data_IF_820883120082
#
_entry.id   IF_820883120082
#
_cell.length_a   1.000
_cell.length_b   1.000
_cell.length_c   1.000
_cell.angle_alpha   90.00
_cell.angle_beta   90.00
_cell.angle_gamma   90.00
#
_symmetry.space_group_name_H-M   'P 1'
#
loop_
_entity.id
_entity.type
_entity.pdbx_description
1 polymer ?
#
# COMPACT_ATOMS: atom_id res chain seq x y z
N UNK A 1 19.64 9.27 -21.65
CA UNK A 1 19.25 9.92 -20.48
C UNK A 1 19.55 8.98 -19.10
N UNK A 2 21.07 9.10 -18.60
CA UNK A 2 21.28 7.99 -17.53
C UNK A 2 20.24 8.60 -16.23
N UNK A 3 19.20 8.21 -15.72
CA UNK A 3 18.92 8.83 -14.76
C UNK A 3 19.45 8.39 -13.75
N UNK A 4 20.82 8.84 -12.86
CA UNK A 4 21.40 9.04 -11.47
C UNK A 4 20.24 8.62 -10.73
N UNK A 5 20.83 7.44 -9.77
CA UNK A 5 19.87 7.18 -8.96
C UNK A 5 20.01 7.89 -7.93
N UNK A 6 18.86 8.89 -7.86
CA UNK A 6 18.34 9.78 -6.59
C UNK A 6 17.18 8.97 -5.84
N UNK A 7 17.95 8.08 -4.52
CA UNK A 7 16.82 8.01 -3.94
C UNK A 7 16.06 9.30 -3.28
N UNK A 8 14.76 8.68 -3.04
CA UNK A 8 13.57 9.47 -3.03
C UNK A 8 14.12 10.35 -1.30
N UNK A 9 13.70 11.60 -0.97
CA UNK A 9 14.20 11.56 0.45
C UNK A 9 13.16 10.77 1.13
N UNK A 10 11.89 10.60 1.06
CA UNK A 10 11.32 9.43 2.06
C UNK A 10 11.90 7.95 1.98
N UNK A 11 11.48 7.65 0.84
CA UNK A 11 13.03 6.53 1.00
C UNK A 11 14.26 6.44 2.28
N UNK A 12 14.97 7.44 1.89
CA UNK A 12 16.00 7.51 2.87
C UNK A 12 15.87 7.83 4.35
N UNK A 13 15.05 8.30 4.82
CA UNK A 13 14.31 8.60 6.05
C UNK A 13 13.58 7.35 6.34
N UNK A 14 12.62 6.35 5.85
CA UNK A 14 12.31 4.85 5.75
C UNK A 14 13.99 3.98 6.30
N UNK A 15 14.49 4.07 5.35
CA UNK A 15 15.62 3.53 5.48
C UNK A 15 15.85 3.15 6.99
N UNK A 16 16.70 4.52 7.37
CA UNK A 16 17.18 5.15 8.30
C UNK A 16 16.21 5.05 9.91
N UNK A 17 15.35 4.89 9.71
CA UNK A 17 13.77 4.34 10.76
C UNK A 17 14.61 2.77 11.05
N UNK A 18 14.43 2.49 9.99
CA UNK A 18 14.61 0.68 10.23
C UNK A 18 15.87 0.47 10.86
N UNK A 19 16.92 1.35 10.00
CA UNK A 19 18.24 0.86 10.71
C UNK A 19 18.78 0.78 12.42
N UNK A 20 17.88 2.41 12.81
CA UNK A 20 17.88 3.07 14.03
C UNK A 20 16.67 2.15 14.99
N UNK A 21 15.49 1.75 14.79
CA UNK A 21 14.73 0.75 15.77
C UNK A 21 15.29 -1.07 15.48
N UNK A 22 15.93 -1.34 14.70
CA UNK A 22 17.10 -2.16 14.30
C UNK A 22 17.92 -2.59 15.17
N UNK A 23 18.98 -1.74 15.07
CA UNK A 23 20.22 -1.12 16.19
C UNK A 23 19.48 -1.16 17.64
N UNK A 24 18.60 -0.38 17.67
CA UNK A 24 18.50 0.29 19.40
C UNK A 24 17.62 -1.75 19.77
N UNK A 25 16.53 -1.90 19.07
CA UNK A 25 15.79 -3.35 19.59
C UNK A 25 17.61 -4.10 19.44
N UNK A 26 18.07 -4.51 19.12
CA UNK A 26 19.02 -5.97 19.12
C UNK A 26 20.08 -5.42 20.46
N UNK A 27 20.66 -4.61 20.13
CA UNK A 27 22.05 -4.34 21.00
C UNK A 27 21.67 -3.34 22.43
N UNK A 28 20.33 -2.45 22.37
CA UNK A 28 20.41 -1.91 24.03
C UNK A 28 19.26 -2.53 24.53
N UNK A 29 17.67 -2.82 23.80
CA UNK A 29 16.58 -3.24 24.43
C UNK A 29 16.82 -5.01 24.63
N UNK A 30 17.33 -5.43 23.54
CA UNK A 30 17.39 -7.02 24.03
C UNK A 30 18.39 -7.21 24.93
N UNK A 31 20.18 -6.76 25.11
CA UNK A 31 21.17 -6.96 26.02
C UNK A 31 20.46 -6.41 27.12
N UNK A 32 19.76 -5.36 27.32
CA UNK A 32 19.39 -4.65 28.47
C UNK A 32 18.58 -5.61 29.50
N UNK A 33 17.54 -6.05 28.88
CA UNK A 33 16.04 -7.01 29.55
C UNK A 33 16.52 -8.25 29.84
N UNK A 34 17.67 -8.76 28.79
CA UNK A 34 17.42 -10.11 28.36
C UNK A 34 19.22 -10.96 28.16
N UNK A 35 20.18 -9.92 28.26
CA UNK A 35 21.50 -9.93 27.97
C UNK A 35 21.37 -10.66 26.46
N UNK A 36 22.55 -10.03 25.67
CA UNK A 36 22.58 -10.84 24.60
C UNK A 36 23.12 -12.75 24.12
N UNK A 37 23.87 -12.27 25.18
CA UNK A 37 24.43 -13.76 25.72
C UNK A 37 23.73 -14.57 25.88
N UNK A 38 22.41 -14.71 26.06
CA UNK A 38 21.54 -15.55 27.05
C UNK A 38 20.71 -16.59 26.28
N UNK A 39 20.56 -17.58 26.11
CA UNK A 39 19.76 -18.48 24.97
C UNK A 39 18.23 -17.68 24.54
N UNK A 40 17.25 -16.78 25.56
CA UNK A 40 16.67 -15.90 25.52
C UNK A 40 16.46 -14.23 24.73
N UNK A 41 17.79 -13.72 24.98
CA UNK A 41 18.10 -12.55 24.07
C UNK A 41 18.95 -13.21 22.68
N UNK A 42 19.79 -14.26 22.42
CA UNK A 42 19.75 -15.22 21.38
C UNK A 42 18.47 -15.57 20.20
N UNK A 43 17.45 -15.70 20.99
CA UNK A 43 16.26 -16.70 20.41
C UNK A 43 15.36 -15.13 20.18
N UNK A 44 15.14 -13.91 20.73
CA UNK A 44 14.68 -12.50 20.72
C UNK A 44 15.31 -12.16 19.51
N UNK A 45 16.55 -12.02 19.61
CA UNK A 45 17.66 -11.30 18.41
C UNK A 45 17.05 -11.91 17.09
N UNK A 46 16.97 -13.09 16.91
CA UNK A 46 17.09 -13.88 15.78
C UNK A 46 15.63 -13.58 15.10
N UNK A 47 14.04 -14.18 16.32
CA UNK A 47 13.12 -13.86 15.49
C UNK A 47 13.32 -11.86 15.03
N UNK A 48 13.32 -11.25 15.95
CA UNK A 48 13.50 -10.16 15.43
C UNK A 48 14.43 -9.21 14.13
N UNK A 49 15.55 -10.06 13.90
CA UNK A 49 16.35 -10.27 12.78
C UNK A 49 15.58 -10.61 11.13
N UNK A 50 15.13 -11.85 11.16
CA UNK A 50 14.34 -12.55 10.21
C UNK A 50 12.79 -11.78 10.29
N UNK A 51 12.37 -11.17 11.53
CA UNK A 51 10.84 -9.82 10.74
C UNK A 51 11.13 -8.83 10.26
N UNK A 52 12.65 -8.16 10.71
CA UNK A 52 13.42 -6.84 10.16
C UNK A 52 13.85 -7.12 8.41
N UNK A 53 14.09 -8.33 8.28
CA UNK A 53 14.80 -8.71 7.08
C UNK A 53 13.38 -9.13 6.32
N UNK A 54 12.46 -9.45 6.43
CA UNK A 54 10.79 -9.50 5.63
C UNK A 54 10.80 -8.78 5.45
N UNK A 55 10.62 -7.25 7.11
CA UNK A 55 10.39 -5.87 6.58
C UNK A 55 10.94 -5.62 5.34
N UNK A 56 12.15 -5.61 5.43
CA UNK A 56 12.86 -4.78 4.12
C UNK A 56 13.10 -5.30 3.05
N UNK A 57 12.29 -6.84 3.22
CA UNK A 57 12.28 -7.26 1.64
C UNK A 57 10.78 -6.98 1.18
N UNK A 58 10.38 -6.95 1.78
CA UNK A 58 9.00 -6.02 1.32
C UNK A 58 8.49 -4.96 0.81
N UNK A 59 9.42 -3.71 1.69
CA UNK A 59 9.69 -2.53 1.32
C UNK A 59 10.07 -2.32 0.06
N UNK A 60 11.66 -3.21 0.17
CA UNK A 60 12.21 -3.04 -1.42
C UNK A 60 11.37 -3.74 -3.01
N UNK A 61 10.65 -4.65 -2.67
CA UNK A 61 9.83 -5.23 -3.37
C UNK A 61 8.73 -3.90 -3.52
N UNK A 62 8.07 -3.01 -2.65
CA UNK A 62 7.59 -2.02 -2.98
C UNK A 62 8.04 -0.81 -3.56
N UNK A 63 9.23 -0.64 -3.65
CA UNK A 63 9.97 0.64 -3.67
C UNK A 63 10.35 0.41 -5.25
N UNK A 64 10.96 -0.65 -5.12
CA UNK A 64 11.77 -1.17 -6.93
C UNK A 64 10.58 -1.60 -8.07
N UNK A 65 9.23 -2.30 -7.27
CA UNK A 65 8.39 -2.80 -8.53
C UNK A 65 7.66 -1.94 -9.29
N UNK A 66 7.68 -1.80 -10.62
CA UNK A 66 6.75 -1.01 -11.91
C UNK A 66 5.86 -1.14 -11.36
N UNK A 67 5.17 0.19 -11.37
CA UNK A 67 3.71 0.18 -11.00
C UNK A 67 2.27 -0.46 -12.12
N UNK A 68 3.08 -0.90 -12.96
CA UNK A 68 2.52 -1.38 -14.01
C UNK A 68 2.31 -0.38 -14.98
N UNK A 69 2.35 -0.68 -16.53
CA UNK A 69 2.10 0.07 -17.66
C UNK A 69 0.80 -0.41 -18.73
N UNK A 70 0.47 1.18 -19.19
CA UNK A 70 -0.62 0.65 -20.07
C UNK A 70 -0.13 0.20 -21.35
N UNK A 71 -0.26 -1.11 -22.03
CA UNK A 71 -0.09 -0.91 -23.58
C UNK A 71 -0.48 0.13 -24.90
N UNK A 72 0.09 0.68 -25.36
CA UNK A 72 0.05 1.14 -26.08
C UNK A 72 -1.08 1.48 -27.73
N UNK A 73 -1.35 0.20 -27.42
CA UNK A 73 -2.56 -0.76 -28.47
C UNK A 73 -3.71 -1.26 -27.60
N UNK A 74 -3.78 -0.44 -26.37
CA UNK A 74 -5.02 -0.22 -25.36
C UNK A 74 -6.27 0.55 -25.98
N UNK A 75 -6.95 0.09 -26.90
CA UNK A 75 -8.10 0.61 -27.10
C UNK A 75 -9.66 0.23 -26.79
N UNK A 76 -10.50 1.07 -25.95
CA UNK A 76 -11.13 0.90 -25.15
C UNK A 76 -12.54 -0.02 -26.50
N UNK A 77 -12.82 -1.11 -25.98
CA UNK A 77 -13.98 -1.73 -26.79
C UNK A 77 -15.48 -1.27 -26.52
N UNK A 78 -15.61 -0.22 -27.38
CA UNK A 78 -17.33 0.48 -27.56
C UNK A 78 -18.74 -0.33 -27.30
N UNK A 79 -18.42 -1.62 -28.14
CA UNK A 79 -19.01 -2.36 -28.58
C UNK A 79 -19.71 -3.83 -27.95
N UNK A 80 -18.90 -3.99 -26.74
CA UNK A 80 -18.69 -5.34 -26.06
C UNK A 80 -19.98 -5.10 -25.37
N UNK A 81 -21.17 -6.00 -25.28
CA UNK A 81 -22.64 -5.73 -24.49
C UNK A 81 -22.60 -6.34 -23.84
N UNK A 82 -21.32 -7.25 -23.35
CA UNK A 82 -21.34 -8.40 -22.00
C UNK A 82 -20.91 -7.29 -21.05
N UNK A 83 -20.27 -6.32 -21.17
CA UNK A 83 -19.46 -5.25 -20.30
C UNK A 83 -20.14 -3.79 -20.27
N UNK A 84 -21.63 -4.13 -19.69
CA UNK A 84 -22.35 -2.41 -19.21
C UNK A 84 -21.23 -1.78 -18.46
N UNK A 85 -20.13 -1.91 -17.62
CA UNK A 85 -19.72 -1.30 -16.52
C UNK A 85 -18.29 -0.61 -17.40
N UNK A 86 -18.62 -0.04 -18.20
CA UNK A 86 -17.92 1.47 -18.66
C UNK A 86 -17.25 2.06 -17.50
N UNK A 87 -16.76 2.35 -16.90
CA UNK A 87 -17.01 3.35 -15.59
C UNK A 87 -16.77 5.03 -16.52
N UNK A 88 -18.39 5.17 -17.27
CA UNK A 88 -18.54 6.21 -17.55
C UNK A 88 -18.65 7.54 -16.13
N UNK A 89 -17.93 8.67 -16.94
CA UNK A 89 -17.60 9.28 -15.14
C UNK A 89 -17.33 10.89 -15.82
N UNK A 90 -18.00 11.41 -16.46
CA UNK A 90 -18.76 12.32 -16.63
C UNK A 90 -19.80 12.41 -16.87
N UNK A 91 -20.42 13.31 -16.66
CA UNK A 91 -21.71 14.04 -16.71
C UNK A 91 -21.89 13.95 -18.66
N UNK A 92 -22.56 12.69 -18.86
CA UNK A 92 -22.71 12.65 -20.96
C UNK A 92 -22.25 11.08 -21.23
N UNK A 93 -21.56 10.32 -20.50
CA UNK A 93 -21.56 8.93 -21.22
C UNK A 93 -19.54 8.58 -21.49
N UNK A 94 -19.19 9.42 -21.35
CA UNK A 94 -17.58 9.75 -22.60
C UNK A 94 -16.38 8.86 -21.17
N UNK A 95 -15.88 8.45 -22.39
CA UNK A 95 -13.94 7.92 -21.75
C UNK A 95 -13.41 8.35 -21.46
N UNK A 96 -12.39 7.42 -20.32
CA UNK A 96 -11.82 8.88 -19.39
C UNK A 96 -10.25 8.74 -20.21
N UNK A 97 -10.40 9.67 -21.24
CA UNK A 97 -9.05 10.44 -21.50
C UNK A 97 -7.89 11.26 -20.63
N UNK A 98 -6.55 10.92 -20.82
CA UNK A 98 -5.31 11.71 -20.09
C UNK A 98 -4.86 12.72 -20.94
N UNK A 99 -5.43 14.03 -21.07
CA UNK A 99 -4.46 15.28 -22.08
C UNK A 99 -3.11 14.87 -21.99
N UNK A 100 -2.20 14.34 -20.51
CA UNK A 100 -0.89 14.52 -20.86
C UNK A 100 -0.67 13.45 -21.27
N UNK A 101 -0.68 12.54 -21.34
CA UNK A 101 -0.35 11.05 -21.49
C UNK A 101 -0.95 11.00 -23.22
N UNK A 102 -1.98 11.10 -23.44
CA UNK A 102 -2.71 11.28 -24.83
C UNK A 102 -2.96 9.70 -25.09
N UNK A 103 -3.75 9.30 -24.41
CA UNK A 103 -4.36 7.76 -24.40
C UNK A 103 -5.41 8.17 -23.19
N UNK A 104 -6.39 6.88 -23.55
CA UNK A 104 -7.42 6.26 -22.76
C UNK A 104 -7.02 5.56 -21.42
N UNK A 105 -7.58 6.28 -20.70
CA UNK A 105 -7.10 5.46 -19.47
C UNK A 105 -8.32 3.83 -18.79
N UNK A 106 -7.29 2.45 -18.65
CA UNK A 106 -8.54 1.89 -18.18
C UNK A 106 -8.66 2.13 -16.78
N UNK A 107 -9.96 1.08 -16.47
CA UNK A 107 -10.56 1.28 -14.84
C UNK A 107 -9.33 1.31 -14.27
N UNK A 108 -9.31 2.19 -13.02
CA UNK A 108 -8.45 1.82 -11.96
C UNK A 108 -7.59 2.78 -12.60
N UNK A 109 -7.05 3.40 -13.72
CA UNK A 109 -5.73 3.89 -13.92
C UNK A 109 -5.63 5.45 -13.70
N UNK A 110 -4.60 5.53 -12.95
CA UNK A 110 -4.17 7.59 -12.51
C UNK A 110 -3.05 7.94 -12.89
N UNK A 111 -3.15 9.18 -13.38
CA UNK A 111 -1.96 9.60 -13.75
C UNK A 111 -0.86 10.59 -12.79
N UNK A 112 -0.18 9.70 -12.58
CA UNK A 112 1.18 10.01 -11.16
C UNK A 112 1.65 11.52 -12.12
N UNK A 113 1.88 12.35 -11.44
CA UNK A 113 2.84 13.76 -11.47
C UNK A 113 4.30 13.28 -11.29
N UNK A 114 4.64 12.62 -10.56
CA UNK A 114 5.88 12.49 -10.21
C UNK A 114 6.27 11.42 -11.17
N UNK A 115 6.01 10.68 -11.49
CA UNK A 115 5.99 9.09 -12.25
C UNK A 115 6.15 10.17 -13.96
N UNK A 116 5.11 11.14 -14.47
CA UNK A 116 5.02 11.58 -15.93
C UNK A 116 4.20 10.73 -16.62
N UNK A 117 3.43 9.78 -15.57
CA UNK A 117 2.75 8.99 -16.45
C UNK A 117 1.43 8.42 -16.15
N UNK A 118 1.00 7.30 -16.85
CA UNK A 118 -0.42 7.29 -16.40
C UNK A 118 -0.04 5.34 -15.26
N UNK A 119 -0.36 5.12 -14.23
CA UNK A 119 0.07 4.39 -13.09
C UNK A 119 -0.89 3.98 -12.39
N UNK A 120 -1.09 2.14 -12.11
CA UNK A 120 -2.43 2.12 -11.63
C UNK A 120 -2.27 2.12 -9.98
N UNK A 121 -1.86 2.68 -9.49
CA UNK A 121 -1.68 3.31 -8.19
C UNK A 121 -0.74 4.28 -7.51
N UNK A 122 -1.17 4.90 -6.48
CA UNK A 122 -0.86 6.15 -5.32
C UNK A 122 -1.09 6.43 -3.74
N UNK A 123 0.26 6.41 -3.38
CA UNK A 123 -0.24 6.86 -1.96
C UNK A 123 1.23 7.90 -1.64
N UNK A 124 0.93 8.75 -0.58
CA UNK A 124 1.96 10.20 -0.02
C UNK A 124 1.76 10.74 1.30
N UNK A 125 2.56 9.90 2.09
CA UNK A 125 2.97 10.82 3.41
C UNK A 125 4.19 11.51 3.44
N UNK A 126 3.90 12.66 4.42
CA UNK A 126 4.74 13.66 4.76
C UNK A 126 4.80 13.96 6.36
N UNK A 127 6.05 13.72 6.99
CA UNK A 127 5.65 14.88 8.56
C UNK A 127 6.90 15.30 8.40
N UNK A 128 7.25 15.98 9.38
CA UNK A 128 8.43 16.79 10.07
C UNK A 128 8.39 16.94 11.63
N UNK A 129 9.03 16.63 12.18
CA UNK A 129 9.45 17.62 13.75
C UNK A 129 11.06 17.29 14.34
N UNK A 130 11.64 18.21 14.57
CA UNK A 130 13.01 19.07 14.74
C UNK A 130 12.93 19.20 16.75
N UNK A 131 14.01 18.33 17.15
CA UNK A 131 14.25 19.16 18.28
C UNK A 131 15.75 19.10 18.63
N UNK A 132 16.87 19.83 19.05
CA UNK A 132 17.68 19.61 19.84
C UNK A 132 18.29 19.28 21.02
N UNK A 133 19.40 19.22 20.85
CA UNK A 133 20.06 18.13 22.56
C UNK A 133 21.16 19.03 23.23
N UNK A 134 21.13 19.47 24.93
CA UNK A 134 22.43 18.97 25.05
C UNK A 134 23.30 17.95 26.21
N UNK A 135 24.61 17.62 25.67
CA UNK A 135 25.51 17.47 27.39
C UNK A 135 25.76 16.58 28.37
N UNK A 136 25.94 15.53 28.97
CA UNK A 136 27.36 15.29 28.55
C UNK A 136 27.64 14.92 30.47
N UNK A 137 28.06 13.99 30.82
CA UNK A 137 28.15 13.32 32.06
C UNK A 137 27.38 12.42 33.31
N UNK A 138 26.12 12.82 32.90
CA UNK A 138 25.26 11.62 33.02
C UNK A 138 24.92 10.80 32.08
N UNK A 139 25.76 10.18 31.74
CA UNK A 139 25.71 9.76 30.14
C UNK A 139 25.30 8.32 30.06
N UNK A 140 25.57 7.16 30.43
CA UNK A 140 25.34 6.42 30.54
C UNK A 140 23.30 5.65 30.73
N UNK A 141 23.06 6.00 31.87
CA UNK A 141 21.51 6.34 31.86
C UNK A 141 21.06 7.05 31.07
N UNK A 142 21.68 8.24 30.95
CA UNK A 142 21.07 9.51 29.98
C UNK A 142 21.00 8.58 28.28
N UNK A 143 22.26 7.93 28.09
CA UNK A 143 22.27 7.71 26.53
C UNK A 143 20.86 6.89 26.93
N UNK A 144 20.71 5.25 27.89
CA UNK A 144 19.57 4.61 27.28
C UNK A 144 18.17 5.25 27.41
N UNK A 145 18.03 6.41 28.83
CA UNK A 145 17.08 6.78 28.17
C UNK A 145 16.58 7.65 27.04
N UNK A 146 18.05 8.76 26.17
CA UNK A 146 17.24 8.93 25.14
C UNK A 146 17.20 7.97 23.76
N UNK A 147 17.52 6.77 24.11
CA UNK A 147 17.44 6.03 22.60
C UNK A 147 15.73 5.54 23.43
N UNK A 148 14.90 5.33 24.74
CA UNK A 148 13.64 4.95 25.17
C UNK A 148 13.12 6.08 24.64
N UNK A 149 13.22 7.46 24.70
CA UNK A 149 12.58 8.29 24.48
C UNK A 149 12.51 8.85 22.93
N UNK A 150 13.21 8.81 22.19
CA UNK A 150 13.49 8.49 20.76
C UNK A 150 12.68 7.32 20.38
N UNK A 151 12.82 6.25 20.45
CA UNK A 151 12.06 5.06 19.95
C UNK A 151 10.73 5.34 20.07
N UNK A 152 10.23 5.53 21.56
CA UNK A 152 8.91 5.36 21.83
C UNK A 152 8.16 6.85 20.71
N UNK A 153 8.95 8.06 20.97
CA UNK A 153 8.34 8.99 19.59
C UNK A 153 8.26 8.84 18.33
N UNK A 154 9.25 7.74 17.83
CA UNK A 154 9.09 6.57 16.51
C UNK A 154 7.98 5.79 16.68
N UNK A 155 7.94 4.84 17.20
CA UNK A 155 7.23 3.74 17.03
C UNK A 155 5.83 3.90 17.50
N UNK A 156 5.40 5.08 18.91
CA UNK A 156 4.15 5.21 18.90
C UNK A 156 3.45 5.43 17.93
N UNK A 157 3.53 6.77 17.40
CA UNK A 157 2.64 7.33 16.10
C UNK A 157 2.74 6.56 15.24
N UNK A 158 4.27 5.51 14.73
CA UNK A 158 4.19 4.73 13.59
C UNK A 158 3.09 3.58 13.75
N UNK A 159 3.39 3.13 14.80
CA UNK A 159 2.40 1.97 15.22
C UNK A 159 1.04 2.38 15.12
N UNK A 160 0.17 3.32 15.62
CA UNK A 160 -1.19 3.93 15.29
C UNK A 160 -1.21 3.98 14.04
N UNK A 161 -0.36 5.24 13.26
CA UNK A 161 -0.65 5.39 12.12
C UNK A 161 -0.49 4.25 11.39
N UNK A 162 0.93 2.75 11.59
CA UNK A 162 0.11 2.29 10.08
C UNK A 162 -0.77 0.92 10.46
N UNK A 163 -0.95 0.53 12.09
CA UNK A 163 -2.49 -0.26 12.62
C UNK A 163 -3.76 0.49 12.10
N UNK A 164 -4.19 2.02 11.73
CA UNK A 164 -5.03 2.50 10.85
C UNK A 164 -5.20 1.96 9.41
N UNK A 165 -3.82 2.42 9.02
CA UNK A 165 -3.75 2.37 7.37
C UNK A 165 -3.73 0.52 7.21
N UNK A 166 -3.24 -0.29 7.95
CA UNK A 166 -3.62 -1.84 7.57
C UNK A 166 -5.05 -1.86 7.89
N UNK A 167 -5.48 -1.41 8.70
CA UNK A 167 -7.33 -1.56 9.22
C UNK A 167 -7.76 -1.33 7.96
N UNK A 168 -7.73 -0.19 7.62
CA UNK A 168 -8.29 0.16 6.17
C UNK A 168 -8.60 -0.21 5.07
N UNK A 169 -6.54 -0.25 4.62
CA UNK A 169 -6.65 -1.12 3.58
C UNK A 169 -6.96 -2.74 3.54
N UNK A 170 -6.56 -3.56 4.97
CA UNK A 170 -8.32 -4.94 5.00
C UNK A 170 -9.46 -4.58 4.70
N UNK A 171 -10.10 -3.86 4.96
CA UNK A 171 -11.70 -3.70 4.86
C UNK A 171 -11.39 -2.93 3.23
N UNK A 172 -10.71 -2.20 2.66
CA UNK A 172 -10.64 -2.25 1.17
C UNK A 172 -10.61 -3.27 0.32
N UNK A 173 -9.71 -4.26 0.79
CA UNK A 173 -9.25 -5.64 0.11
C UNK A 173 -10.79 -6.72 0.13
N UNK A 174 -11.01 -6.38 1.34
CA UNK A 174 -12.27 -7.72 1.70
C UNK A 174 -13.64 -6.88 0.68
N UNK A 175 -13.72 -5.70 0.51
CA UNK A 175 -14.51 -4.56 -1.02
C UNK A 175 -14.17 -4.87 -2.21
N UNK A 176 -12.96 -5.41 -2.28
CA UNK A 176 -12.42 -5.31 -3.95
C UNK A 176 -12.44 -3.99 -4.42
N UNK A 177 -12.30 -2.62 -3.26
CA UNK A 177 -12.20 -1.26 -3.61
C UNK A 177 -10.87 -1.01 -3.71
N UNK A 178 -10.19 -0.21 -5.01
CA UNK A 178 -9.07 0.62 -4.78
C UNK A 178 -9.58 1.82 -3.43
N UNK A 179 -8.85 2.79 -2.50
CA UNK A 179 -9.14 3.94 -2.18
C UNK A 179 -9.35 4.81 -3.04
N UNK A 180 -9.14 4.78 -4.56
CA UNK A 180 -9.73 5.45 -5.23
C UNK A 180 -11.46 5.47 -5.42
N UNK A 181 -11.41 3.87 -5.67
CA UNK A 181 -12.72 3.31 -5.86
C UNK A 181 -13.72 4.06 -4.52
N UNK A 182 -13.39 3.52 -3.65
CA UNK A 182 -14.15 4.23 -2.57
C UNK A 182 -14.49 5.40 -2.20
N UNK A 183 -13.56 6.51 -2.94
CA UNK A 183 -14.05 7.86 -2.35
C UNK A 183 -15.57 8.14 -3.72
N UNK A 184 -14.48 7.38 -4.91
CA UNK A 184 -15.70 8.17 -6.38
C UNK A 184 -16.98 6.85 -5.41
N UNK A 185 -17.40 6.21 -5.30
CA UNK A 185 -18.42 4.98 -4.33
C UNK A 185 -19.18 5.68 -3.36
N UNK A 186 -18.64 6.54 -2.59
CA UNK A 186 -19.30 7.49 -1.46
C UNK A 186 -19.97 8.43 -2.44
N UNK A 187 -19.65 8.85 -3.57
CA UNK A 187 -20.33 9.80 -4.27
C UNK A 187 -21.49 9.17 -5.09
N UNK A 188 -21.27 7.62 -5.69
CA UNK A 188 -22.12 7.07 -6.48
C UNK A 188 -23.23 7.05 -5.42
N UNK A 189 -22.99 6.37 -4.46
CA UNK A 189 -24.11 5.82 -3.27
C UNK A 189 -25.03 7.35 -2.46
N UNK A 190 -24.44 8.54 -2.83
CA UNK A 190 -25.16 9.52 -2.45
C UNK A 190 -26.07 9.83 -3.56
N UNK A 191 -25.64 9.73 -5.02
CA UNK A 191 -26.26 10.16 -5.95
C UNK A 191 -27.70 8.65 -6.23
N UNK A 192 -27.31 7.62 -5.79
CA UNK A 192 -28.54 6.54 -5.90
C UNK A 192 -29.24 6.49 -5.24
N UNK A 193 -29.03 7.06 -3.88
CA UNK A 193 -30.02 7.22 -3.00
C UNK A 193 -30.85 8.41 -2.99
N UNK A 194 -30.27 9.38 -3.64
CA UNK A 194 -31.50 10.49 -4.27
C UNK A 194 -32.12 10.26 -5.24
N UNK A 195 -31.51 8.95 -6.12
CA UNK A 195 -32.38 8.14 -6.76
C UNK A 195 -33.39 6.82 -6.51
N UNK A 196 -32.99 6.77 -5.08
CA UNK A 196 -33.65 5.81 -4.36
C UNK A 196 -33.94 4.42 -5.53
N UNK A 197 -32.17 4.60 -5.80
CA UNK A 197 -31.40 3.32 -6.17
C UNK A 197 -30.55 2.94 -4.48
N UNK A 198 -30.60 1.32 -4.87
CA UNK A 198 -29.25 0.86 -3.52
C UNK A 198 -28.13 0.92 -5.05
N UNK A 199 -26.90 1.38 -4.24
CA UNK A 199 -25.60 1.10 -5.11
C UNK A 199 -25.06 0.35 -4.39
N UNK A 200 -24.80 -0.98 -5.22
CA UNK A 200 -23.62 -1.85 -4.96
C UNK A 200 -22.33 -1.64 -5.93
N UNK A 201 -21.67 -1.55 -5.63
CA UNK A 201 -20.10 -1.72 -5.68
C UNK A 201 -19.72 -2.94 -6.53
N UNK A 202 -19.49 -2.54 -8.08
CA UNK A 202 -19.51 -3.42 -9.66
C UNK A 202 -18.71 -5.13 -9.06
N UNK A 203 -17.42 -4.22 -8.48
CA UNK A 203 -16.38 -5.55 -8.16
C UNK A 203 -16.70 -6.09 -7.13
N UNK A 204 -17.72 -6.17 -6.07
CA UNK A 204 -17.55 -6.40 -4.83
C UNK A 204 -18.38 -8.12 -5.32
N UNK A 205 -17.69 -8.92 -5.04
CA UNK A 205 -18.14 -10.41 -5.81
C UNK A 205 -18.04 -11.44 -4.50
N UNK A 206 -17.98 -10.88 -2.67
CA UNK A 206 -17.93 -11.29 -1.94
C UNK A 206 -16.78 -11.36 -1.26
N UNK A 207 -16.68 -11.75 0.15
CA UNK A 207 -15.66 -11.52 1.37
C UNK A 207 -14.48 -12.30 0.80
N UNK A 208 -14.51 -14.01 -0.12
CA UNK A 208 -13.90 -14.73 -0.07
C UNK A 208 -13.37 -14.30 -1.56
N UNK A 209 -14.53 -14.37 -2.52
CA UNK A 209 -13.67 -13.98 -4.25
C UNK A 209 -13.37 -12.58 -4.03
N UNK A 210 -13.36 -11.75 -3.38
CA UNK A 210 -12.58 -10.80 -2.82
C UNK A 210 -10.80 -10.75 -2.83
N UNK A 211 -11.25 -11.67 -1.88
CA UNK A 211 -9.56 -11.75 -1.22
C UNK A 211 -8.82 -12.75 -2.10
N UNK A 212 -8.88 -13.88 -2.97
CA UNK A 212 -8.44 -14.46 -3.80
C UNK A 212 -8.49 -13.35 -5.14
N UNK A 213 -8.95 -12.65 -5.40
CA UNK A 213 -9.08 -11.94 -6.55
C UNK A 213 -7.98 -10.82 -6.82
N UNK A 214 -7.69 -10.37 -5.43
CA UNK A 214 -6.46 -9.50 -4.78
C UNK A 214 -5.44 -10.47 -4.45
N UNK A 215 -5.30 -11.20 -3.53
CA UNK A 215 -3.98 -12.11 -2.92
C UNK A 215 -3.47 -13.34 -3.63
N UNK A 216 -4.69 -13.76 -4.54
CA UNK A 216 -4.53 -15.34 -5.15
C UNK A 216 -4.95 -16.20 -4.62
N UNK A 217 -5.41 -17.50 -5.32
CA UNK A 217 -6.02 -19.19 -4.60
C UNK A 217 -5.04 -19.55 -3.87
N UNK A 218 -4.23 -19.39 -3.65
CA UNK A 218 -2.97 -20.04 -2.65
C UNK A 218 -3.13 -19.45 -1.23
N UNK A 219 -3.93 -19.56 -0.53
CA UNK A 219 -3.88 -19.34 0.85
C UNK A 219 -2.71 -19.22 1.11
N UNK A 220 -1.86 -20.01 1.71
CA UNK A 220 -0.21 -19.91 2.24
C UNK A 220 0.86 -19.05 1.75
N UNK A 221 0.36 -18.44 0.26
CA UNK A 221 1.23 -17.50 -0.32
C UNK A 221 0.57 -16.39 0.21
N UNK A 222 -0.48 -15.89 1.22
CA UNK A 222 -1.07 -14.30 1.68
C UNK A 222 -0.08 -14.26 2.29
N UNK A 223 0.98 -14.68 2.67
CA UNK A 223 1.80 -14.10 3.93
C UNK A 223 3.03 -14.01 3.22
N UNK A 224 3.44 -14.59 1.87
CA UNK A 224 4.67 -14.44 1.58
C UNK A 224 4.15 -13.66 -0.03
N UNK A 225 5.33 -12.70 0.06
CA UNK A 225 5.28 -11.64 -0.71
C UNK A 225 5.70 -12.33 -2.03
N UNK A 226 5.28 -13.18 -2.78
CA UNK A 226 5.59 -14.17 -4.20
C UNK A 226 4.19 -14.11 -4.51
N UNK A 227 2.79 -13.81 -5.03
CA UNK A 227 1.67 -13.64 -5.27
C UNK A 227 1.85 -12.35 -6.44
N UNK A 228 1.98 -13.08 -7.80
CA UNK A 228 1.95 -12.13 -8.89
C UNK A 228 0.39 -12.36 -9.01
N UNK A 229 0.14 -10.54 -9.39
CA UNK A 229 -0.61 -10.37 -10.06
C UNK A 229 -2.07 -11.43 -10.55
N UNK A 230 -3.54 -10.89 -10.53
CA UNK A 230 -4.42 -12.25 -11.27
C UNK A 230 -4.76 -11.60 -12.67
N UNK A 231 -4.45 -12.13 -13.77
CA UNK A 231 -4.98 -11.59 -14.98
C UNK A 231 -4.46 -10.36 -15.23
N UNK A 232 -4.94 -9.59 -16.48
CA UNK A 232 -4.16 -8.78 -17.15
C UNK A 232 -4.16 -7.10 -16.48
N UNK A 233 -4.71 -6.99 -15.60
CA UNK A 233 -4.74 -5.67 -14.96
C UNK A 233 -5.77 -5.02 -15.86
N UNK A 234 -5.96 -5.52 -17.04
CA UNK A 234 -6.95 -4.61 -17.79
C UNK A 234 -8.72 -4.72 -18.04
N UNK A 235 -8.32 -6.05 -17.60
CA UNK A 235 -10.13 -5.89 -17.25
C UNK A 235 -10.47 -6.67 -15.90
N UNK A 236 -11.70 -6.45 -14.85
CA UNK A 236 -11.64 -7.31 -13.81
C UNK A 236 -12.89 -7.46 -13.68
N UNK A 237 -13.61 -9.13 -13.07
CA UNK A 237 -13.92 -9.56 -12.76
C UNK A 237 -15.43 -8.69 -12.03
N UNK A 238 -16.50 -8.73 -12.37
CA UNK A 238 -17.64 -7.77 -12.16
C UNK A 238 -19.25 -9.03 -11.44
N UNK A 239 -20.28 -8.31 -10.62
CA UNK A 239 -20.85 -8.63 -10.35
C UNK A 239 -21.63 -9.69 -11.36
N UNK A 240 -21.67 -8.91 -12.60
CA UNK A 240 -22.36 -9.06 -13.76
C UNK A 240 -22.28 -10.19 -14.59
N UNK A 241 -20.34 -10.62 -14.44
CA UNK A 241 -20.18 -12.04 -14.73
C UNK A 241 -19.93 -12.99 -13.98
N UNK A 242 -20.09 -12.80 -12.22
CA UNK A 242 -20.47 -13.69 -11.39
C UNK A 242 -22.17 -13.97 -11.60
N UNK A 243 -22.86 -13.51 -12.30
CA UNK A 243 -24.70 -13.78 -11.87
C UNK A 243 -24.67 -14.57 -13.37
N UNK A 244 -24.05 -14.04 -14.38
CA UNK A 244 -24.09 -15.17 -15.91
C UNK A 244 -23.42 -16.93 -15.51
N UNK A 245 -22.58 -16.27 -14.85
CA UNK A 245 -21.80 -17.88 -14.44
C UNK A 245 -22.65 -19.09 -13.31
N UNK A 246 -23.69 -18.38 -12.97
CA UNK A 246 -24.61 -19.26 -12.35
C UNK A 246 -26.05 -19.99 -12.66
#
# INVERSE_FOLDING_TARGET
>A
MQRGWKFSFHVSVVVASIIYIYFSTVFIYIDHWFGLWTSPGLLNAFVFTFLTAMCVYTYARAVFTDPGRIPSSFIPDVEDADNPIHEIKRKGGDLRYCQKCALHKPPRAHHCRVCNRCVLRMVLLVGSLTIDSPKDDEENESFFRTFYVISGLLLLPLSIALSFFWSWHVYLVLQNKTTIEYHEGVRAMWLAEKGGFLYSHPYNLGAYENLISVLGPNILCWVCPTADHIGSGLRFRTGVDKQAAT
#
